data_IF_788648380626
#
_entry.id   IF_788648380626
#
_cell.length_a   1.000
_cell.length_b   1.000
_cell.length_c   1.000
_cell.angle_alpha   90.00
_cell.angle_beta   90.00
_cell.angle_gamma   90.00
#
_symmetry.space_group_name_H-M   'P 1'
#
loop_
_entity.id
_entity.type
_entity.pdbx_description
1 polymer ?
#
# COMPACT_ATOMS: atom_id res chain seq x y z
N UNK A 1 4.96 4.42 23.57
CA UNK A 1 6.11 2.93 23.03
C UNK A 1 6.62 2.71 23.64
N UNK A 2 6.81 1.33 24.50
CA UNK A 2 8.12 1.12 25.14
C UNK A 2 9.19 1.44 24.26
N UNK A 3 9.30 0.42 23.21
CA UNK A 3 10.95 0.45 22.45
C UNK A 3 10.76 1.63 21.19
N UNK A 4 11.49 2.81 21.57
CA UNK A 4 11.63 3.49 20.62
C UNK A 4 11.78 3.12 19.06
N UNK A 5 11.19 4.16 17.85
CA UNK A 5 11.66 3.84 16.98
C UNK A 5 13.30 4.25 16.47
N UNK A 6 13.41 3.40 15.95
CA UNK A 6 15.41 3.23 15.67
C UNK A 6 15.65 4.16 14.34
N UNK A 7 16.52 4.94 15.47
CA UNK A 7 16.99 6.12 14.58
C UNK A 7 17.72 6.10 12.73
N UNK A 8 17.33 6.69 11.95
CA UNK A 8 18.01 6.56 10.21
C UNK A 8 18.25 8.52 9.96
N UNK A 9 19.42 8.12 9.22
CA UNK A 9 19.58 9.48 8.45
C UNK A 9 19.01 9.50 7.20
N UNK A 10 18.92 10.93 7.33
CA UNK A 10 17.89 11.21 6.04
C UNK A 10 18.84 11.32 4.99
N UNK A 11 18.60 11.50 3.76
CA UNK A 11 19.13 11.60 2.74
C UNK A 11 18.66 13.32 2.05
N UNK A 12 19.79 13.45 1.01
CA UNK A 12 19.21 14.57 0.31
C UNK A 12 18.26 14.12 -0.60
N UNK A 13 17.07 15.03 -0.15
CA UNK A 13 15.54 15.39 -0.76
C UNK A 13 15.13 16.40 -1.27
N UNK A 14 14.44 16.76 -2.57
CA UNK A 14 13.85 18.35 -3.20
C UNK A 14 13.01 18.72 -1.30
N UNK A 15 12.73 18.10 -1.05
CA UNK A 15 11.07 18.51 0.42
C UNK A 15 12.11 18.67 1.61
N UNK A 16 13.68 18.77 1.47
CA UNK A 16 13.81 19.78 2.53
C UNK A 16 14.48 20.73 2.65
N UNK A 17 14.52 20.84 1.48
CA UNK A 17 15.04 22.76 1.30
C UNK A 17 14.03 23.62 0.77
N UNK A 18 13.99 24.74 1.36
CA UNK A 18 12.80 25.76 1.20
C UNK A 18 12.92 25.88 -0.26
N UNK A 19 11.29 25.96 -0.91
CA UNK A 19 10.96 26.05 -2.39
C UNK A 19 11.13 28.04 -2.04
N UNK A 20 12.39 28.26 -3.31
CA UNK A 20 11.97 30.09 -3.64
C UNK A 20 11.08 30.60 -5.04
N UNK A 21 10.54 29.22 -5.40
CA UNK A 21 9.26 29.12 -6.57
C UNK A 21 8.09 29.80 -6.33
N UNK A 22 7.37 30.44 -6.99
CA UNK A 22 5.86 31.32 -6.93
C UNK A 22 5.42 30.19 -7.88
N UNK A 23 4.28 29.76 -6.87
CA UNK A 23 3.77 28.61 -7.38
C UNK A 23 3.17 28.74 -8.84
N UNK A 24 3.42 27.25 -9.98
CA UNK A 24 3.31 27.24 -11.27
C UNK A 24 2.42 26.38 -11.37
N UNK A 25 1.88 26.01 -12.98
CA UNK A 25 0.63 25.04 -13.39
C UNK A 25 1.37 23.72 -13.00
N UNK A 26 2.82 23.45 -12.85
CA UNK A 26 3.32 22.44 -11.97
C UNK A 26 3.10 21.50 -10.68
N UNK A 27 3.08 22.86 -10.07
CA UNK A 27 2.38 22.92 -9.07
C UNK A 27 0.99 21.85 -8.34
N UNK A 28 1.64 20.88 -6.98
CA UNK A 28 0.09 20.28 -7.29
C UNK A 28 -1.09 20.88 -6.48
N UNK A 29 -2.04 20.81 -7.27
CA UNK A 29 -3.83 21.40 -6.43
C UNK A 29 -3.48 20.83 -5.28
N UNK A 30 -3.72 21.72 -4.30
CA UNK A 30 -4.27 21.50 -2.46
C UNK A 30 -5.82 21.55 -2.38
N UNK A 31 -6.43 20.24 -1.95
CA UNK A 31 -7.64 20.16 -1.61
C UNK A 31 -8.11 20.26 0.06
N UNK A 32 -8.69 21.15 0.29
CA UNK A 32 -8.43 21.74 1.76
C UNK A 32 -10.05 21.60 2.04
N UNK A 33 -10.45 21.64 3.56
CA UNK A 33 -11.66 22.03 3.77
C UNK A 33 -11.75 23.36 4.48
N UNK A 34 -10.49 23.74 4.67
CA UNK A 34 -10.70 24.99 5.18
C UNK A 34 -11.08 26.66 4.07
N UNK A 35 -10.75 25.89 2.73
CA UNK A 35 -11.19 26.75 1.87
C UNK A 35 -12.37 27.17 1.45
N UNK A 36 -13.37 27.47 2.24
CA UNK A 36 -15.01 27.36 2.01
C UNK A 36 -15.71 26.28 0.84
N UNK A 37 -15.66 25.20 1.56
CA UNK A 37 -16.52 23.83 0.78
C UNK A 37 -17.80 24.01 -0.10
N UNK A 38 -17.61 23.91 -1.21
CA UNK A 38 -19.31 24.15 -2.19
C UNK A 38 -19.30 22.30 -1.83
N UNK A 39 -20.64 21.98 -1.90
CA UNK A 39 -20.56 20.58 -2.21
C UNK A 39 -19.60 19.91 -2.93
N UNK A 40 -19.81 20.27 -4.58
CA UNK A 40 -19.10 19.94 -5.35
C UNK A 40 -17.83 19.67 -5.06
N UNK A 41 -17.25 20.43 -4.40
CA UNK A 41 -16.01 20.89 -3.85
C UNK A 41 -15.71 19.61 -3.24
N UNK A 42 -16.24 19.34 -2.01
CA UNK A 42 -16.07 17.84 -1.43
C UNK A 42 -16.34 16.96 -1.87
N UNK A 43 -16.41 17.05 -2.87
CA UNK A 43 -17.30 15.62 -3.91
C UNK A 43 -15.43 15.59 -4.42
N UNK A 44 -15.24 16.58 -5.17
CA UNK A 44 -13.64 17.14 -5.69
C UNK A 44 -12.62 16.34 -4.74
N UNK A 45 -12.77 17.05 -3.59
CA UNK A 45 -11.56 16.41 -2.25
C UNK A 45 -11.45 14.45 -2.14
N UNK A 46 -13.09 14.25 -1.61
CA UNK A 46 -13.09 12.96 -1.78
C UNK A 46 -12.76 12.35 -2.72
N UNK A 47 -12.56 12.62 -4.06
CA UNK A 47 -11.70 11.68 -5.27
C UNK A 47 -11.03 11.81 -5.54
N UNK A 48 -10.34 13.39 -5.20
CA UNK A 48 -8.79 13.70 -4.81
C UNK A 48 -8.41 12.52 -3.86
N UNK A 49 -8.75 12.44 -2.79
CA UNK A 49 -8.28 11.54 -1.73
C UNK A 49 -8.52 9.96 -2.05
N UNK A 50 -9.43 9.39 -2.84
CA UNK A 50 -9.25 7.72 -3.60
C UNK A 50 -7.70 7.84 -4.38
N UNK A 51 -8.17 9.06 -5.17
CA UNK A 51 -6.93 9.32 -5.87
C UNK A 51 -5.42 8.80 -5.28
N UNK A 52 -5.21 9.37 -4.32
CA UNK A 52 -3.85 9.67 -3.34
C UNK A 52 -3.85 8.18 -2.91
N UNK A 53 -4.80 7.69 -2.55
CA UNK A 53 -4.69 6.54 -1.65
C UNK A 53 -4.59 5.25 -1.99
N UNK A 54 -5.66 5.30 -3.21
CA UNK A 54 -6.08 3.76 -3.84
C UNK A 54 -5.29 3.82 -5.54
N UNK A 55 -5.31 4.69 -5.61
CA UNK A 55 -4.81 4.94 -7.47
C UNK A 55 -6.18 4.87 -8.02
N UNK A 56 -6.06 5.48 -9.28
CA UNK A 56 -7.42 4.90 -10.30
C UNK A 56 -7.76 3.51 -10.16
N UNK A 57 -6.64 2.96 -10.43
CA UNK A 57 -7.35 1.85 -10.60
C UNK A 57 -8.08 1.18 -9.59
N UNK A 58 -8.14 1.35 -8.48
CA UNK A 58 -8.71 0.80 -7.51
C UNK A 58 -9.83 1.46 -6.50
N UNK A 59 -10.36 2.74 -7.52
CA UNK A 59 -11.23 3.86 -6.96
C UNK A 59 -12.40 3.36 -8.09
N UNK A 60 -13.33 1.82 -7.95
CA UNK A 60 -14.86 1.51 -7.89
C UNK A 60 -15.08 1.75 -7.16
N UNK A 61 -16.63 1.56 -7.62
CA UNK A 61 -17.96 1.55 -6.88
C UNK A 61 -18.13 0.60 -5.88
N UNK A 62 -17.53 -0.70 -6.46
CA UNK A 62 -17.32 -1.59 -4.88
C UNK A 62 -16.33 -1.48 -3.90
N UNK A 63 -15.54 -0.41 -3.67
CA UNK A 63 -14.18 -0.29 -3.15
C UNK A 63 -14.63 1.52 -2.17
N UNK A 64 -15.67 2.17 -2.76
CA UNK A 64 -15.82 3.61 -1.87
C UNK A 64 -17.13 3.13 -0.08
N UNK A 65 -16.05 3.66 0.72
CA UNK A 65 -16.26 4.06 1.76
C UNK A 65 -17.87 4.78 2.04
N UNK A 66 -18.92 4.66 1.91
CA UNK A 66 -19.95 5.66 1.36
C UNK A 66 -20.46 6.42 2.92
N UNK A 67 -19.96 5.73 4.23
CA UNK A 67 -20.04 5.98 5.22
C UNK A 67 -19.17 6.87 5.78
N UNK A 68 -17.74 6.83 5.51
CA UNK A 68 -16.83 8.01 5.57
C UNK A 68 -16.98 8.86 4.60
N UNK A 69 -17.51 8.99 3.39
CA UNK A 69 -18.13 9.70 2.53
C UNK A 69 -19.02 11.24 3.14
N UNK A 70 -20.33 10.12 3.97
CA UNK A 70 -21.02 10.95 4.60
C UNK A 70 -20.06 11.96 5.83
N UNK A 71 -20.19 11.25 6.31
CA UNK A 71 -19.28 11.61 7.97
C UNK A 71 -18.47 12.52 7.26
N UNK A 72 -17.51 12.46 6.63
CA UNK A 72 -16.81 14.13 6.07
C UNK A 72 -17.36 14.96 5.30
N UNK A 73 -18.95 14.92 4.63
CA UNK A 73 -19.21 15.85 4.66
C UNK A 73 -20.58 16.81 5.43
N UNK A 74 -20.68 16.13 6.60
CA UNK A 74 -21.54 16.55 7.53
C UNK A 74 -20.03 16.95 8.40
N UNK A 75 -19.06 17.37 8.14
CA UNK A 75 -18.16 17.75 9.27
C UNK A 75 -17.65 16.85 10.67
N UNK A 76 -18.60 16.09 10.51
CA UNK A 76 -17.96 14.93 11.73
C UNK A 76 -16.55 14.36 12.11
N UNK A 77 -15.80 14.17 10.67
CA UNK A 77 -14.61 13.73 10.78
C UNK A 77 -13.62 14.36 9.97
N UNK A 78 -12.24 14.78 10.40
CA UNK A 78 -11.19 15.67 9.64
C UNK A 78 -10.84 15.00 8.58
N UNK A 79 -10.15 15.59 7.37
CA UNK A 79 -9.57 14.85 6.30
C UNK A 79 -8.35 13.84 6.56
N UNK A 80 -8.07 14.43 7.80
CA UNK A 80 -6.95 13.54 8.33
C UNK A 80 -7.49 12.07 9.00
N UNK A 81 -8.66 12.17 9.62
CA UNK A 81 -9.65 10.80 9.97
C UNK A 81 -10.15 10.44 8.37
N UNK A 82 -10.66 10.99 7.68
CA UNK A 82 -11.06 10.30 6.44
C UNK A 82 -10.27 9.58 5.66
N UNK A 83 -8.51 10.00 5.60
CA UNK A 83 -7.35 9.31 5.47
C UNK A 83 -7.20 7.93 6.38
N UNK A 84 -7.32 8.34 7.55
CA UNK A 84 -6.77 7.24 8.42
C UNK A 84 -8.25 5.67 8.15
N UNK A 85 -8.93 6.44 7.62
CA UNK A 85 -10.04 5.46 7.52
C UNK A 85 -10.29 4.72 6.12
N UNK A 86 -9.90 5.09 5.14
CA UNK A 86 -9.55 4.62 3.83
C UNK A 86 -8.11 3.56 3.99
N UNK A 87 -7.04 4.26 4.58
CA UNK A 87 -5.89 3.20 4.79
C UNK A 87 -6.26 1.90 5.24
N UNK A 88 -7.10 1.97 6.51
CA UNK A 88 -7.76 1.03 7.02
C UNK A 88 -9.01 0.48 6.72
N UNK A 89 -9.57 0.82 5.68
CA UNK A 89 -10.34 0.08 4.77
C UNK A 89 -9.90 -1.70 4.42
N UNK A 90 -10.79 -2.42 4.24
CA UNK A 90 -11.03 -3.98 3.67
C UNK A 90 -10.00 -4.00 2.66
N UNK A 91 -10.77 -2.50 1.46
CA UNK A 91 -9.80 -3.03 0.28
C UNK A 91 -8.90 -2.35 0.35
N UNK A 92 -8.23 -1.31 1.07
CA UNK A 92 -6.70 -0.70 1.36
C UNK A 92 -5.84 -2.52 1.80
N UNK A 93 -6.68 -2.96 2.48
CA UNK A 93 -5.78 -4.23 3.23
C UNK A 93 -5.82 -5.11 2.23
N UNK A 94 -6.87 -5.74 1.33
CA UNK A 94 -6.60 -6.65 0.40
C UNK A 94 -5.42 -6.35 -0.37
N UNK A 95 -6.04 -5.61 -1.54
CA UNK A 95 -5.30 -5.33 -2.53
C UNK A 95 -4.02 -4.72 -1.98
N UNK A 96 -3.85 -4.04 -1.34
CA UNK A 96 -1.92 -3.15 -0.70
C UNK A 96 -1.39 -4.08 -0.03
N UNK A 97 -2.44 -3.78 1.26
CA UNK A 97 -1.28 -5.21 2.45
C UNK A 97 -1.03 -6.30 2.29
N UNK A 98 -2.21 -7.49 1.81
CA UNK A 98 -1.90 -8.68 1.97
C UNK A 98 -1.26 -8.52 0.72
N UNK A 99 -1.00 -8.19 -0.53
CA UNK A 99 -0.07 -8.19 -1.42
C UNK A 99 1.54 -8.00 -1.53
N UNK A 100 1.82 -7.36 -0.72
CA UNK A 100 2.86 -6.75 0.03
C UNK A 100 3.66 -7.37 1.21
N UNK A 101 5.36 -7.68 1.19
CA UNK A 101 5.97 -7.77 2.54
C UNK A 101 5.57 -6.36 3.46
N UNK A 102 6.37 -6.60 4.63
CA UNK A 102 6.04 -5.17 5.87
C UNK A 102 7.12 -4.04 5.00
N UNK A 103 8.10 -4.47 4.61
CA UNK A 103 8.82 -3.22 4.36
C UNK A 103 8.59 -2.09 2.91
N UNK A 104 7.67 -3.26 1.73
CA UNK A 104 7.15 -2.67 0.73
C UNK A 104 6.16 -1.53 1.25
N UNK A 105 5.38 -1.95 2.16
CA UNK A 105 4.48 -1.51 2.41
C UNK A 105 4.23 -0.55 2.91
N UNK A 106 5.36 -0.31 4.18
CA UNK A 106 5.94 0.85 4.78
C UNK A 106 6.40 1.98 3.08
N UNK A 107 7.02 1.59 2.30
CA UNK A 107 7.56 2.62 1.47
C UNK A 107 5.91 2.76 0.43
N UNK A 108 4.92 1.91 0.47
CA UNK A 108 3.60 2.56 -0.10
C UNK A 108 3.16 3.70 0.58
N UNK A 109 2.61 3.50 1.70
CA UNK A 109 2.25 4.24 2.95
C UNK A 109 2.98 5.68 3.60
N UNK A 110 4.36 5.36 3.28
CA UNK A 110 5.33 6.78 2.92
C UNK A 110 4.69 7.68 1.98
N UNK A 111 4.81 7.11 0.80
CA UNK A 111 4.90 7.76 -0.65
C UNK A 111 3.18 8.11 -0.72
N UNK A 112 2.33 7.69 -0.10
CA UNK A 112 0.89 8.32 -0.53
C UNK A 112 0.47 8.72 0.41
N UNK A 113 1.38 8.56 1.88
CA UNK A 113 0.31 9.65 2.91
C UNK A 113 1.49 10.89 3.72
N UNK A 114 2.61 10.39 3.36
CA UNK A 114 3.81 11.59 3.20
C UNK A 114 4.08 12.54 2.18
N UNK A 115 3.65 11.77 1.25
CA UNK A 115 4.19 12.08 -0.16
C UNK A 115 5.04 12.88 -0.43
N UNK A 116 6.34 11.63 -0.09
CA UNK A 116 7.46 11.47 -0.31
C UNK A 116 8.46 10.31 -0.70
N UNK A 117 8.94 10.01 -0.98
CA UNK A 117 10.21 9.01 -1.14
C UNK A 117 10.73 8.51 0.40
N UNK A 118 11.46 7.02 0.56
CA UNK A 118 11.78 7.02 1.21
C UNK A 118 13.53 7.32 1.54
N UNK A 119 14.01 7.61 2.52
CA UNK A 119 15.02 8.11 2.52
C UNK A 119 16.21 6.92 2.26
N UNK A 120 16.25 5.80 3.39
CA UNK A 120 16.45 4.72 2.98
C UNK A 120 16.10 3.67 3.56
N UNK A 121 16.82 2.03 2.79
CA UNK A 121 16.67 1.12 3.64
C UNK A 121 16.46 1.00 5.08
N UNK A 122 16.81 1.51 6.14
CA UNK A 122 16.98 1.98 7.28
C UNK A 122 15.38 2.63 7.79
N UNK A 123 15.11 3.15 6.97
CA UNK A 123 13.54 3.92 7.49
C UNK A 123 12.79 2.88 6.93
N UNK A 124 12.74 2.13 5.96
CA UNK A 124 11.76 1.14 5.71
C UNK A 124 11.66 -0.08 7.04
N UNK A 125 12.89 -0.45 7.20
CA UNK A 125 13.19 -0.95 8.68
C UNK A 125 12.82 -0.94 9.95
N UNK A 126 12.99 0.38 10.44
CA UNK A 126 12.47 0.96 11.66
C UNK A 126 10.64 1.07 11.61
N UNK A 127 10.18 1.21 10.37
CA UNK A 127 8.63 1.14 10.62
C UNK A 127 8.39 0.11 10.36
N UNK A 128 8.68 -1.20 9.67
CA UNK A 128 8.49 -2.42 9.60
C UNK A 128 8.10 -2.81 10.85
N UNK A 129 9.06 -2.73 11.63
CA UNK A 129 9.03 -3.49 13.43
C UNK A 129 7.72 -2.90 13.94
N UNK A 130 7.41 -1.24 13.70
CA UNK A 130 6.07 -0.53 14.34
C UNK A 130 5.14 -1.30 13.72
N UNK A 131 5.09 -1.33 12.61
CA UNK A 131 3.79 -2.35 11.90
C UNK A 131 3.54 -3.83 12.25
N UNK A 132 4.71 -5.06 12.81
CA UNK A 132 4.90 -5.82 13.19
C UNK A 132 4.15 -6.11 14.50
N UNK A 133 4.98 -5.13 15.38
CA UNK A 133 4.32 -4.93 16.85
C UNK A 133 3.04 -4.28 17.24
N UNK A 134 2.56 -3.15 16.13
CA UNK A 134 1.17 -2.32 16.47
C UNK A 134 -0.19 -3.38 15.88
N UNK A 135 0.35 -3.94 14.46
CA UNK A 135 -0.90 -4.25 13.21
C UNK A 135 -0.55 -2.86 12.78
N UNK A 136 -1.88 -3.05 11.69
CA UNK A 136 -2.03 -1.94 10.25
C UNK A 136 -2.71 -0.67 11.01
N UNK A 137 -3.16 -0.36 12.05
CA UNK A 137 -3.94 0.48 12.65
C UNK A 137 -2.91 1.09 13.41
N UNK A 138 -2.03 0.75 14.67
CA UNK A 138 -1.25 1.39 14.84
C UNK A 138 -0.25 1.95 14.16
N UNK A 139 0.27 1.08 13.18
CA UNK A 139 1.00 1.85 12.47
C UNK A 139 0.77 3.14 11.37
N UNK A 140 -0.60 3.27 10.76
CA UNK A 140 -0.90 4.23 10.14
C UNK A 140 -0.92 5.35 11.20
N UNK A 141 -1.61 5.33 12.74
CA UNK A 141 -2.16 6.32 13.40
C UNK A 141 -0.53 6.93 13.82
N UNK A 142 0.58 6.07 13.90
CA UNK A 142 1.96 6.68 14.34
C UNK A 142 2.69 7.71 12.93
N UNK A 143 2.58 6.66 11.79
CA UNK A 143 2.85 8.21 10.41
C UNK A 143 1.48 9.42 10.75
N UNK A 144 0.46 9.06 10.45
CA UNK A 144 -0.47 9.96 10.74
C UNK A 144 -0.30 11.19 11.75
N UNK A 145 -0.33 10.78 13.04
CA UNK A 145 0.26 11.67 14.14
C UNK A 145 2.03 11.88 14.24
N UNK A 146 2.48 11.75 13.11
CA UNK A 146 3.96 12.74 12.87
C UNK A 146 4.09 13.71 12.14
N UNK A 147 4.84 14.64 13.51
CA UNK A 147 5.39 15.59 13.32
C UNK A 147 5.01 16.41 11.60
N UNK A 148 6.01 15.34 10.95
CA UNK A 148 6.26 15.77 9.13
C UNK A 148 4.91 15.33 8.92
N UNK A 149 3.77 14.78 8.71
CA UNK A 149 2.33 15.10 8.42
C UNK A 149 1.79 16.25 8.95
N UNK A 150 1.83 16.44 10.31
CA UNK A 150 1.51 17.42 10.88
C UNK A 150 1.73 18.53 10.35
N UNK A 151 3.05 19.15 10.08
CA UNK A 151 3.96 20.65 9.24
C UNK A 151 3.58 20.51 8.00
N UNK A 152 3.35 19.75 7.42
CA UNK A 152 2.55 19.90 5.93
C UNK A 152 1.35 19.76 5.87
N UNK A 153 0.85 19.14 6.03
CA UNK A 153 -0.50 18.88 5.47
C UNK A 153 -1.84 18.95 6.86
N UNK A 154 -1.35 19.09 8.08
CA UNK A 154 -2.35 19.49 9.22
C UNK A 154 -3.68 18.25 8.87
N UNK A 155 -5.06 18.90 9.61
CA UNK A 155 -5.56 17.97 9.91
C UNK A 155 -7.07 17.97 8.46
N UNK A 156 -6.86 18.55 7.80
CA UNK A 156 -8.05 19.67 6.87
C UNK A 156 -7.35 19.25 5.15
N UNK A 157 -6.30 18.82 4.99
CA UNK A 157 -5.62 18.86 3.35
C UNK A 157 -5.55 17.68 3.07
N UNK A 158 -5.32 17.11 2.48
CA UNK A 158 -5.33 15.99 1.42
C UNK A 158 -3.85 15.94 1.14
N UNK A 159 -3.23 14.71 1.15
CA UNK A 159 -2.08 14.85 0.95
C UNK A 159 -1.58 14.48 -0.79
N UNK A 160 -0.31 15.02 -1.23
CA UNK A 160 -0.02 14.90 -2.44
C UNK A 160 1.61 14.62 -2.08
N UNK A 161 1.79 14.62 -3.63
CA UNK A 161 3.51 14.19 -3.66
C UNK A 161 4.01 15.27 -3.93
N UNK A 162 5.08 15.82 -2.74
CA UNK A 162 5.76 17.05 -2.68
C UNK A 162 6.75 17.47 -3.72
N UNK A 163 7.11 18.06 -3.84
CA UNK A 163 8.04 18.40 -4.85
C UNK A 163 8.70 18.11 -5.76
N UNK A 164 8.02 16.97 -6.57
CA UNK A 164 7.91 16.31 -7.99
C UNK A 164 8.94 17.05 -8.68
N UNK A 165 8.68 18.45 -9.01
CA UNK A 165 9.29 19.33 -10.27
C UNK A 165 10.10 20.30 -9.28
N UNK A 166 11.47 20.40 -9.93
CA UNK A 166 11.78 21.72 -9.33
C UNK A 166 11.61 22.58 -10.27
N UNK A 167 11.82 24.19 -10.10
CA UNK A 167 11.51 25.64 -10.90
C UNK A 167 12.27 25.25 -11.69
N UNK A 168 11.80 25.72 -12.90
CA UNK A 168 12.89 26.03 -13.91
C UNK A 168 13.11 24.13 -14.66
N UNK A 169 12.79 22.80 -14.15
CA UNK A 169 12.41 21.91 -15.06
C UNK A 169 11.13 21.10 -15.86
N UNK A 170 11.31 21.38 -16.99
CA UNK A 170 10.17 20.71 -17.82
C UNK A 170 9.97 19.34 -17.02
N UNK A 171 10.66 18.24 -17.11
CA UNK A 171 10.78 16.93 -16.44
C UNK A 171 10.86 17.21 -14.80
N UNK A 172 9.98 16.39 -14.02
CA UNK A 172 10.38 16.04 -12.90
C UNK A 172 10.30 14.82 -12.53
N UNK A 173 10.51 14.49 -11.36
CA UNK A 173 10.28 12.75 -10.51
C UNK A 173 8.86 12.34 -11.11
N UNK A 174 8.73 10.89 -11.32
CA UNK A 174 7.95 9.85 -11.70
C UNK A 174 6.94 9.92 -10.71
N UNK A 175 5.71 10.16 -10.83
CA UNK A 175 4.09 9.86 -10.33
C UNK A 175 4.33 8.81 -9.17
N UNK A 176 3.80 8.90 -7.69
CA UNK A 176 3.73 7.60 -7.21
C UNK A 176 2.56 6.95 -7.45
N UNK A 177 1.65 7.22 -7.98
CA UNK A 177 1.02 6.79 -8.88
C UNK A 177 0.87 5.95 -10.21
N UNK A 178 2.40 5.72 -10.36
CA UNK A 178 2.78 5.02 -11.51
C UNK A 178 3.63 3.60 -10.74
N UNK A 179 3.82 3.27 -9.32
CA UNK A 179 4.14 2.18 -8.65
C UNK A 179 3.14 1.32 -8.91
N UNK A 180 3.65 0.14 -8.54
CA UNK A 180 2.98 -1.11 -9.15
C UNK A 180 1.73 -1.28 -8.04
N UNK A 181 0.95 -2.01 -7.60
CA UNK A 181 0.06 -2.56 -6.33
C UNK A 181 1.35 -3.41 -5.94
N UNK A 182 1.99 -4.32 -6.23
CA UNK A 182 2.65 -5.38 -6.32
C UNK A 182 3.97 -5.35 -6.88
N UNK A 183 5.34 -6.08 -6.02
CA UNK A 183 6.47 -5.84 -6.72
C UNK A 183 6.60 -7.36 -7.12
N UNK A 184 8.35 -7.32 -7.65
CA UNK A 184 8.74 -8.72 -8.29
C UNK A 184 8.52 -9.83 -7.04
N UNK A 185 8.46 -9.53 -5.67
CA UNK A 185 8.59 -10.79 -4.70
C UNK A 185 7.23 -11.09 -4.64
N UNK A 186 6.06 -10.46 -4.99
CA UNK A 186 4.61 -10.98 -4.77
C UNK A 186 4.28 -12.17 -6.63
N UNK A 187 5.22 -11.16 -7.48
CA UNK A 187 4.85 -11.64 -8.72
C UNK A 187 5.42 -13.32 -8.46
N UNK A 188 6.70 -13.53 -8.24
CA UNK A 188 7.68 -14.84 -8.06
C UNK A 188 6.95 -15.47 -7.13
N UNK A 189 6.36 -14.98 -6.38
CA UNK A 189 5.25 -16.09 -5.18
C UNK A 189 4.03 -16.51 -5.99
N UNK A 190 3.43 -15.64 -6.67
CA UNK A 190 2.33 -16.17 -7.56
C UNK A 190 2.84 -17.02 -8.94
N UNK A 191 3.77 -17.17 -9.39
CA UNK A 191 4.47 -17.96 -10.44
C UNK A 191 4.80 -19.27 -9.50
N UNK A 192 5.73 -19.05 -8.27
CA UNK A 192 5.28 -20.71 -7.90
C UNK A 192 4.36 -21.15 -7.24
N UNK A 193 3.26 -20.94 -7.20
CA UNK A 193 1.87 -21.18 -6.47
C UNK A 193 0.76 -21.81 -7.90
N UNK A 194 1.48 -21.44 -9.02
CA UNK A 194 1.16 -22.09 -10.47
C UNK A 194 0.65 -20.73 -11.27
N UNK A 195 0.45 -19.75 -10.78
CA UNK A 195 0.04 -18.85 -11.97
C UNK A 195 1.08 -18.40 -13.11
N UNK A 196 0.22 -18.71 -14.18
CA UNK A 196 0.94 -18.27 -15.21
C UNK A 196 0.68 -16.89 -15.80
N UNK A 197 1.62 -16.01 -16.26
CA UNK A 197 1.13 -14.66 -16.39
C UNK A 197 1.90 -14.17 -17.95
N UNK A 198 2.69 -15.25 -17.95
CA UNK A 198 3.92 -15.16 -19.50
C UNK A 198 3.16 -15.63 -20.68
N UNK A 199 3.00 -17.17 -20.37
CA UNK A 199 2.46 -18.03 -21.37
C UNK A 199 1.24 -18.04 -22.27
N UNK A 200 0.85 -17.11 -21.19
CA UNK A 200 -0.80 -16.57 -21.55
C UNK A 200 -1.31 -17.18 -23.18
N UNK A 201 -1.49 -17.94 -23.96
CA UNK A 201 -2.03 -17.15 -25.64
C UNK A 201 -2.97 -16.15 -25.43
N UNK A 202 -2.87 -15.13 -26.31
CA UNK A 202 -4.00 -14.11 -26.65
C UNK A 202 -5.01 -14.70 -27.25
N UNK A 203 -5.41 -15.48 -27.03
CA UNK A 203 -6.98 -16.33 -27.57
C UNK A 203 -8.13 -15.27 -26.84
N UNK A 204 -9.47 -15.05 -27.08
CA UNK A 204 -10.22 -14.59 -26.07
C UNK A 204 -10.84 -15.48 -25.09
N UNK A 205 -10.37 -15.32 -23.85
CA UNK A 205 -10.76 -16.20 -22.75
C UNK A 205 -11.80 -15.99 -21.73
N UNK A 206 -13.01 -15.86 -22.83
CA UNK A 206 -14.60 -15.64 -22.32
C UNK A 206 -14.81 -16.50 -21.62
N UNK A 207 -13.99 -18.28 -21.97
CA UNK A 207 -14.69 -19.34 -20.87
C UNK A 207 -14.13 -20.00 -20.60
N UNK A 208 -12.79 -19.48 -20.27
CA UNK A 208 -11.60 -19.78 -19.60
C UNK A 208 -11.27 -19.63 -18.36
N UNK A 209 -12.07 -20.42 -17.47
CA UNK A 209 -12.38 -19.79 -15.87
C UNK A 209 -10.48 -19.52 -15.58
N UNK A 210 -10.64 -19.07 -14.57
CA UNK A 210 -8.56 -18.90 -13.83
C UNK A 210 -8.58 -20.30 -13.25
N UNK A 211 -7.63 -21.44 -13.66
CA UNK A 211 -7.35 -22.11 -12.86
C UNK A 211 -7.15 -22.50 -11.71
N UNK A 212 -7.85 -23.10 -10.84
CA UNK A 212 -7.72 -23.09 -9.81
C UNK A 212 -6.33 -22.76 -8.77
N UNK A 213 -5.38 -22.32 -8.58
CA UNK A 213 -3.86 -22.67 -8.07
C UNK A 213 -3.64 -24.33 -7.51
N UNK A 214 -2.43 -24.84 -8.05
CA UNK A 214 -2.96 -26.58 -8.13
C UNK A 214 -2.46 -26.49 -6.28
N UNK A 215 -4.04 -27.36 -6.29
CA UNK A 215 -4.12 -27.89 -4.60
C UNK A 215 -2.49 -28.25 -3.84
N UNK A 216 -1.74 -28.15 -2.69
CA UNK A 216 -0.79 -28.65 -2.10
C UNK A 216 -1.56 -30.23 -2.02
N UNK A 217 -2.33 -30.69 -1.97
CA UNK A 217 -3.27 -31.70 -1.51
C UNK A 217 -2.49 -33.25 -2.19
N UNK A 218 -2.65 -33.39 -3.20
CA UNK A 218 -1.74 -34.61 -4.01
C UNK A 218 0.06 -34.27 -3.66
N UNK A 219 0.75 -33.69 -3.48
CA UNK A 219 2.22 -33.52 -2.96
C UNK A 219 2.25 -34.19 -1.65
N UNK A 220 0.99 -33.57 -0.79
CA UNK A 220 1.21 -34.23 0.67
C UNK A 220 0.78 -35.19 0.54
N UNK A 221 -0.31 -36.04 0.10
CA UNK A 221 -1.09 -37.49 -0.04
C UNK A 221 0.09 -38.34 -0.87
N UNK A 222 1.38 -37.93 -1.52
CA UNK A 222 2.14 -38.65 -2.06
C UNK A 222 3.35 -38.51 -0.99
N UNK A 223 3.55 -37.94 0.11
CA UNK A 223 4.72 -37.06 0.52
C UNK A 223 4.14 -38.12 2.10
N UNK A 224 2.84 -38.40 2.25
CA UNK A 224 1.91 -38.98 3.33
C UNK A 224 2.68 -40.40 3.19
N UNK A 225 2.16 -40.39 1.58
CA UNK A 225 2.03 -42.27 0.82
C UNK A 225 3.38 -43.00 0.97
N UNK A 226 4.78 -42.11 0.88
CA UNK A 226 5.61 -42.55 0.31
C UNK A 226 6.68 -42.62 2.61
N UNK A 227 6.61 -41.59 3.44
CA UNK A 227 6.46 -41.94 4.69
C UNK A 227 5.92 -43.30 5.25
N UNK A 228 4.87 -43.65 4.84
CA UNK A 228 4.23 -44.45 5.27
C UNK A 228 4.49 -46.01 4.94
N UNK A 229 5.24 -45.99 3.40
CA UNK A 229 5.71 -46.87 3.09
C UNK A 229 6.93 -47.36 3.26
N UNK A 230 7.75 -46.06 3.93
CA UNK A 230 9.37 -46.35 4.37
C UNK A 230 8.98 -46.76 5.67
N UNK A 231 7.96 -46.36 6.25
CA UNK A 231 7.67 -46.88 7.77
C UNK A 231 7.49 -48.32 7.54
N UNK A 232 6.49 -48.67 6.90
CA UNK A 232 6.37 -50.12 6.86
C UNK A 232 7.67 -50.91 6.73
N UNK A 233 8.60 -50.33 5.95
CA UNK A 233 10.12 -51.33 5.48
C UNK A 233 10.85 -51.31 6.19
N UNK A 234 11.25 -49.74 7.49
CA UNK A 234 11.96 -50.00 8.36
C UNK A 234 11.22 -50.34 9.64
N UNK A 235 10.14 -50.89 9.80
CA UNK A 235 9.60 -50.82 11.78
C UNK A 235 8.88 -52.57 11.41
N UNK A 236 8.54 -52.80 10.28
CA UNK A 236 8.15 -54.41 10.63
C UNK A 236 9.07 -55.49 9.98
N UNK A 237 9.30 -55.95 11.29
CA UNK A 237 10.60 -56.59 11.47
C UNK A 237 10.17 -58.26 10.57
N UNK A 238 10.95 -58.80 9.61
CA UNK A 238 10.36 -59.70 8.80
C UNK A 238 9.91 -60.67 9.69
N UNK A 239 9.31 -61.32 9.68
CA UNK A 239 8.74 -62.47 10.45
C UNK A 239 9.44 -63.31 9.37
N UNK A 240 10.53 -63.80 10.09
CA UNK A 240 11.32 -64.86 8.87
C UNK A 240 10.50 -66.40 9.07
N UNK A 241 9.89 -67.27 8.72
CA UNK A 241 9.44 -68.70 8.88
C UNK A 241 10.65 -69.58 9.10
#
# INVERSE_FOLDING_TARGET
MTIPVLAYNPTSQNIRVAALGVGNEESPKIFSTNTLPNALEIDALIYAAYRQIFNEQQTIAHNRQRFLESQLRSSQITVRDFIRGLVTADSFRRYVYDCNNNYRFVQLCVQRMLGRDIYSQAESRAWSIVLATKGLTGFIDALLDSDEYLNTFGDDTVPYQRRRILPQRAVGELPFARMSRYGLGHLEQLMELGYDYVARPLVPSWWEFPKAPASPLPYVVVSLMTFAALYLIAFVPMASS
#
